data_IF_146497309435
#
_entry.id   IF_146497309435
#
_cell.length_a   1.000
_cell.length_b   1.000
_cell.length_c   1.000
_cell.angle_alpha   90.00
_cell.angle_beta   90.00
_cell.angle_gamma   90.00
#
_symmetry.space_group_name_H-M   'P 1'
#
loop_
_entity.id
_entity.type
_entity.pdbx_description
1 polymer ?
#
# COMPACT_ATOMS: atom_id res chain seq x y z
N UNK A 1 -0.10 -10.86 -7.67
CA UNK A 1 1.35 -10.80 -6.03
C UNK A 1 1.21 -12.17 -5.96
N UNK A 2 2.24 -12.96 -5.25
CA UNK A 2 2.55 -13.92 -4.37
C UNK A 2 3.54 -14.18 -3.05
N UNK A 3 3.46 -14.76 -2.56
CA UNK A 3 4.50 -14.98 -1.41
C UNK A 3 5.08 -16.39 -2.45
N UNK A 4 6.15 -16.33 -2.34
CA UNK A 4 6.63 -17.40 -3.31
C UNK A 4 7.87 -18.07 -1.79
N UNK A 5 7.10 -19.24 -1.37
CA UNK A 5 7.42 -20.13 0.22
C UNK A 5 9.28 -19.98 0.05
N UNK A 6 9.51 -20.58 -0.79
CA UNK A 6 11.02 -21.55 -1.40
C UNK A 6 12.03 -20.14 -1.47
N UNK A 7 11.67 -18.95 -1.52
CA UNK A 7 12.59 -17.98 -1.48
C UNK A 7 12.16 -17.05 -0.64
N UNK A 8 11.25 -17.04 0.21
CA UNK A 8 10.37 -16.48 1.44
C UNK A 8 10.29 -14.96 1.14
N UNK A 9 9.76 -14.54 0.03
CA UNK A 9 9.98 -12.98 -0.30
C UNK A 9 8.73 -12.68 -1.51
N UNK A 10 7.86 -11.89 -1.33
CA UNK A 10 6.67 -11.06 -2.22
C UNK A 10 7.42 -11.05 -3.96
N UNK A 11 7.10 -11.83 -4.48
CA UNK A 11 6.62 -11.75 -6.06
C UNK A 11 5.73 -11.23 -6.66
N UNK A 12 6.24 -10.70 -8.10
CA UNK A 12 4.91 -10.33 -8.76
C UNK A 12 4.74 -11.00 -10.10
N UNK A 13 5.33 -11.99 -10.19
CA UNK A 13 5.42 -12.60 -11.37
C UNK A 13 6.24 -14.02 -11.04
N UNK A 14 5.85 -15.03 -11.97
CA UNK A 14 6.96 -16.62 -11.51
C UNK A 14 7.99 -16.30 -11.70
N UNK A 15 8.40 -16.86 -10.95
CA UNK A 15 9.85 -16.67 -10.95
C UNK A 15 11.13 -18.44 -12.01
N UNK A 16 10.21 -18.88 -12.34
CA UNK A 16 10.23 -20.23 -13.21
C UNK A 16 9.09 -20.56 -14.31
N UNK A 17 9.45 -20.73 -15.55
CA UNK A 17 8.17 -21.17 -16.38
C UNK A 17 7.72 -22.66 -16.57
N UNK A 18 8.51 -23.31 -15.42
CA UNK A 18 8.46 -24.88 -15.03
C UNK A 18 7.32 -25.06 -14.08
N UNK A 19 6.26 -25.64 -14.49
CA UNK A 19 4.79 -25.66 -13.50
C UNK A 19 5.64 -25.61 -11.77
N UNK A 20 5.58 -24.98 -11.10
CA UNK A 20 5.58 -24.62 -10.04
C UNK A 20 5.48 -25.60 -8.80
N UNK A 21 5.59 -26.53 -7.99
CA UNK A 21 5.17 -27.29 -7.58
C UNK A 21 4.04 -26.78 -6.76
N UNK A 22 3.09 -28.01 -6.46
CA UNK A 22 2.12 -27.14 -5.42
C UNK A 22 2.38 -26.64 -4.35
N UNK A 23 1.60 -24.83 -4.56
CA UNK A 23 1.52 -24.66 -2.96
C UNK A 23 3.11 -23.85 -3.08
N UNK A 24 3.59 -24.15 -3.86
CA UNK A 24 4.85 -22.88 -4.12
C UNK A 24 4.14 -21.04 -3.82
N UNK A 25 3.61 -21.24 -4.34
CA UNK A 25 2.92 -19.56 -4.33
C UNK A 25 1.61 -19.36 -3.88
N UNK A 26 1.48 -18.82 -2.53
CA UNK A 26 -0.18 -18.34 -1.62
C UNK A 26 -0.05 -16.64 -1.87
N UNK A 27 -1.22 -16.35 -1.50
CA UNK A 27 -1.62 -14.69 -1.78
C UNK A 27 -1.24 -14.52 -0.69
N UNK A 28 -0.76 -12.97 -1.01
CA UNK A 28 -0.13 -12.21 0.03
C UNK A 28 -1.30 -11.62 0.80
N UNK A 29 -2.46 -11.55 0.91
CA UNK A 29 -3.39 -10.61 1.04
C UNK A 29 -4.27 -11.95 2.19
N UNK A 30 -4.88 -13.13 1.55
CA UNK A 30 -5.42 -14.05 2.18
C UNK A 30 -5.06 -15.71 2.46
N UNK A 31 -3.69 -15.77 2.30
CA UNK A 31 -2.63 -16.64 2.48
C UNK A 31 -3.00 -18.21 1.10
N UNK A 32 -4.25 -17.88 0.24
CA UNK A 32 -4.95 -19.21 -0.08
C UNK A 32 -3.85 -19.27 -1.47
N UNK A 33 -2.96 -20.86 -1.44
CA UNK A 33 -2.66 -21.54 -2.51
C UNK A 33 -3.17 -20.69 -3.67
N UNK A 34 -1.82 -20.05 -4.83
CA UNK A 34 -2.35 -19.55 -6.12
C UNK A 34 -1.37 -20.45 -7.12
N UNK A 35 -1.84 -20.58 -8.54
CA UNK A 35 -1.56 -20.88 -9.12
C UNK A 35 -0.57 -20.27 -10.70
N UNK A 36 0.33 -20.38 -10.37
CA UNK A 36 1.60 -19.35 -11.86
C UNK A 36 1.01 -19.93 -13.18
N UNK A 37 0.31 -19.03 -13.81
CA UNK A 37 -0.12 -18.87 -15.48
C UNK A 37 0.76 -18.17 -16.74
N UNK A 38 1.45 -19.02 -17.21
CA UNK A 38 2.42 -18.73 -18.22
C UNK A 38 1.88 -18.69 -19.12
N UNK A 39 1.72 -17.94 -20.28
CA UNK A 39 1.31 -18.16 -21.38
C UNK A 39 2.87 -17.57 -22.16
N UNK A 40 2.80 -17.89 -23.43
CA UNK A 40 4.27 -18.08 -23.85
C UNK A 40 4.42 -16.63 -24.49
N UNK A 41 3.59 -15.49 -24.47
CA UNK A 41 4.21 -14.42 -25.12
C UNK A 41 3.65 -13.11 -24.07
N UNK A 42 3.09 -13.76 -22.43
CA UNK A 42 2.97 -12.31 -21.47
C UNK A 42 3.92 -13.12 -20.14
N UNK A 43 4.20 -12.08 -18.80
CA UNK A 43 4.95 -12.71 -18.46
C UNK A 43 3.63 -13.03 -17.32
N UNK A 44 4.39 -14.22 -17.15
CA UNK A 44 3.22 -15.18 -15.89
C UNK A 44 2.21 -14.75 -14.91
N UNK A 45 1.44 -14.74 -15.08
CA UNK A 45 -0.04 -14.07 -13.63
C UNK A 45 -0.04 -15.07 -12.52
N UNK A 46 -0.50 -14.92 -11.48
CA UNK A 46 -0.62 -15.41 -10.39
C UNK A 46 -2.97 -15.51 -10.16
N UNK A 47 -3.31 -16.53 -10.42
CA UNK A 47 -4.54 -16.56 -10.06
C UNK A 47 -5.10 -17.57 -9.05
N UNK A 48 -6.10 -17.05 -8.33
CA UNK A 48 -7.02 -17.90 -7.07
C UNK A 48 -7.21 -19.40 -8.18
N UNK A 49 -7.11 -20.78 -7.01
CA UNK A 49 -7.84 -21.79 -7.61
C UNK A 49 -9.54 -21.61 -7.68
N UNK A 50 -10.10 -20.54 -6.96
CA UNK A 50 -11.52 -19.97 -6.67
C UNK A 50 -11.49 -18.37 -7.45
N UNK A 51 -13.30 -18.04 -7.90
CA UNK A 51 -13.08 -16.84 -8.78
C UNK A 51 -13.24 -15.49 -8.06
N UNK A 52 -13.06 -15.97 -6.11
CA UNK A 52 -12.89 -14.99 -5.63
C UNK A 52 -11.49 -14.40 -4.70
N UNK A 53 -11.44 -12.95 -5.55
CA UNK A 53 -10.02 -12.24 -5.83
C UNK A 53 -10.07 -11.33 -3.97
N UNK A 54 -9.09 -11.22 -3.48
CA UNK A 54 -8.51 -10.51 -2.23
C UNK A 54 -8.62 -8.84 -2.09
N UNK A 55 -9.06 -8.36 -4.20
CA UNK A 55 -9.34 -7.69 -4.28
C UNK A 55 -10.70 -6.77 -4.70
N UNK A 56 -10.89 -5.78 -4.39
CA UNK A 56 -12.18 -5.31 -4.92
C UNK A 56 -12.34 -4.58 -6.44
N UNK A 57 -12.76 -5.37 -7.46
CA UNK A 57 -12.97 -5.19 -8.57
C UNK A 57 -13.58 -3.73 -9.03
N UNK A 58 -14.09 -3.06 -8.08
CA UNK A 58 -15.23 -1.82 -8.17
C UNK A 58 -14.16 -0.14 -9.36
N UNK A 59 -15.01 0.37 -8.73
CA UNK A 59 -14.46 1.88 -9.50
C UNK A 59 -13.57 2.40 -9.32
N UNK A 60 -12.16 1.34 -8.31
CA UNK A 60 -11.38 1.93 -8.22
C UNK A 60 -10.48 1.89 -9.50
N UNK A 61 -9.45 2.94 -9.48
CA UNK A 61 -8.74 3.12 -11.25
C UNK A 61 -7.68 2.06 -10.71
N UNK A 62 -7.56 1.37 -12.62
CA UNK A 62 -6.66 -0.01 -12.28
C UNK A 62 -4.93 0.67 -11.68
N UNK A 63 -4.89 1.87 -11.90
CA UNK A 63 -3.12 2.46 -11.72
C UNK A 63 -3.27 2.90 -9.73
N UNK A 64 -4.26 2.68 -9.22
CA UNK A 64 -4.31 2.99 -7.75
C UNK A 64 -4.43 1.76 -7.11
N UNK A 65 -5.07 0.43 -7.84
CA UNK A 65 -4.49 -1.14 -7.39
C UNK A 65 -3.46 -1.64 -7.46
N UNK A 66 -2.86 -0.94 -8.50
CA UNK A 66 -1.48 -1.44 -9.08
C UNK A 66 -0.50 -0.78 -7.94
N UNK A 67 -0.96 0.31 -7.56
CA UNK A 67 0.02 1.34 -6.44
C UNK A 67 -0.23 0.38 -5.05
N UNK A 68 -1.35 0.01 -4.49
CA UNK A 68 -1.19 -0.67 -3.38
C UNK A 68 -0.63 -2.32 -3.71
N UNK A 69 -0.79 -2.75 -4.85
CA UNK A 69 -0.05 -3.99 -4.54
C UNK A 69 1.39 -3.93 -4.50
N UNK A 70 2.32 -2.86 -5.48
CA UNK A 70 3.49 -2.89 -5.68
C UNK A 70 3.96 -2.21 -4.36
N UNK A 71 3.56 -1.25 -3.51
CA UNK A 71 3.42 -0.73 -2.40
C UNK A 71 3.46 -1.74 -1.45
N UNK A 72 2.73 -2.79 -1.48
CA UNK A 72 2.47 -4.29 0.04
C UNK A 72 3.44 -4.96 -0.15
N UNK A 73 3.82 -5.29 -1.75
CA UNK A 73 4.92 -5.98 -2.24
C UNK A 73 6.73 -5.64 -1.66
N UNK A 74 6.78 -4.11 -1.76
CA UNK A 74 7.49 -3.48 -1.53
C UNK A 74 7.92 -3.68 0.37
N UNK A 75 6.85 -3.00 0.75
CA UNK A 75 7.23 -3.37 2.27
C UNK A 75 7.30 -4.53 3.02
N UNK A 76 6.78 -5.52 2.33
CA UNK A 76 6.65 -7.43 2.69
C UNK A 76 8.17 -7.56 2.92
N UNK A 77 9.07 -7.39 1.46
CA UNK A 77 10.29 -7.46 1.00
C UNK A 77 11.55 -6.72 2.22
N UNK A 78 10.74 -5.81 2.41
CA UNK A 78 11.53 -4.53 3.14
C UNK A 78 11.90 -4.79 4.72
N UNK A 79 10.47 -5.26 5.48
CA UNK A 79 10.85 -5.50 6.74
C UNK A 79 11.73 -7.04 7.06
N UNK A 80 12.49 -6.78 8.21
CA UNK A 80 13.57 -7.72 8.34
C UNK A 80 12.99 -9.65 8.80
N UNK A 81 11.55 -9.72 8.67
CA UNK A 81 11.23 -10.46 8.97
C UNK A 81 9.86 -11.26 7.75
N UNK A 82 9.74 -12.68 7.65
CA UNK A 82 9.20 -13.73 6.63
C UNK A 82 8.19 -13.23 6.31
N UNK A 83 8.03 -12.74 5.08
CA UNK A 83 6.29 -12.19 4.83
C UNK A 83 5.05 -13.02 5.07
N UNK A 84 5.52 -13.82 5.47
CA UNK A 84 4.62 -15.15 5.81
C UNK A 84 4.07 -14.42 7.45
N UNK A 85 4.66 -13.76 7.75
CA UNK A 85 4.66 -13.21 9.48
C UNK A 85 4.09 -12.07 9.29
N UNK A 86 3.94 -10.76 8.11
CA UNK A 86 3.23 -9.73 7.85
C UNK A 86 2.05 -9.70 7.88
N UNK A 87 1.15 -9.55 9.14
CA UNK A 87 -0.47 -9.12 8.92
C UNK A 87 -0.85 -7.97 8.47
N UNK A 88 -0.89 -7.76 6.51
CA UNK A 88 -0.70 -6.78 5.97
C UNK A 88 -2.26 -7.21 5.14
N UNK A 89 -2.88 -6.08 5.23
CA UNK A 89 -4.53 -5.99 4.43
C UNK A 89 -4.38 -4.94 3.33
N UNK A 90 -5.27 -4.98 2.35
CA UNK A 90 -5.89 -3.77 1.42
C UNK A 90 -7.18 -3.37 1.74
N UNK A 91 -7.39 -2.20 1.68
CA UNK A 91 -8.76 -1.53 2.13
C UNK A 91 -9.55 -2.00 3.07
N UNK A 92 -9.00 -2.12 4.47
CA UNK A 92 -9.13 -2.59 5.64
C UNK A 92 -9.46 -1.32 6.73
N UNK A 93 -10.52 -1.04 7.64
CA UNK A 93 -10.79 -0.63 8.46
C UNK A 93 -9.60 0.30 9.41
N UNK A 94 -9.89 0.99 10.01
CA UNK A 94 -8.72 1.29 11.23
C UNK A 94 -9.71 2.62 11.76
N UNK A 95 -9.61 2.45 13.29
CA UNK A 95 -10.82 2.72 13.90
C UNK A 95 -11.76 1.52 14.59
N UNK A 96 -12.84 1.91 15.13
CA UNK A 96 -13.54 1.55 15.87
C UNK A 96 -15.50 1.04 14.55
N UNK A 97 -16.54 1.23 15.09
CA UNK A 97 -17.30 0.81 14.09
C UNK A 97 -18.05 1.96 13.76
N UNK A 98 -17.62 3.25 14.04
CA UNK A 98 -18.84 4.61 14.03
C UNK A 98 -17.39 5.50 13.47
N UNK A 99 -16.81 5.14 14.18
CA UNK A 99 -15.61 5.94 13.49
C UNK A 99 -14.19 5.12 12.79
N UNK A 100 -14.14 5.35 11.33
CA UNK A 100 -12.91 4.22 10.89
C UNK A 100 -12.77 5.27 9.85
N UNK A 101 -11.23 5.12 9.50
CA UNK A 101 -11.19 5.51 7.75
C UNK A 101 -10.59 4.14 7.01
N UNK A 102 -10.29 4.00 5.79
CA UNK A 102 -10.58 2.42 4.99
C UNK A 102 -9.10 2.75 4.60
N UNK A 103 -7.89 2.23 5.19
CA UNK A 103 -6.47 2.49 4.47
C UNK A 103 -6.40 1.73 3.43
N UNK A 104 -5.64 2.00 2.04
CA UNK A 104 -4.89 1.68 1.29
C UNK A 104 -4.11 0.59 1.38
N UNK A 105 -3.17 0.31 2.08
CA UNK A 105 -2.62 -0.57 2.70
C UNK A 105 -2.60 -0.50 4.34
N UNK A 106 -2.26 -1.58 5.43
CA UNK A 106 -2.66 -1.63 6.38
C UNK A 106 -1.72 -2.87 7.39
N UNK A 107 -0.54 -2.82 7.97
CA UNK A 107 0.16 -3.65 8.55
C UNK A 107 -0.28 -3.81 9.73
N UNK A 108 -0.32 -4.97 10.56
CA UNK A 108 -0.70 -4.95 12.28
C UNK A 108 0.14 -5.50 12.55
N UNK A 109 1.20 -6.30 11.77
CA UNK A 109 2.39 -7.15 12.63
C UNK A 109 3.51 -7.13 11.69
N UNK A 110 4.88 -6.83 12.10
CA UNK A 110 5.16 -6.53 13.12
C UNK A 110 5.50 -5.19 13.41
N UNK A 111 4.78 -4.43 13.04
CA UNK A 111 4.33 -2.80 13.39
C UNK A 111 2.77 -2.48 12.67
N UNK A 112 2.51 -1.41 13.92
CA UNK A 112 1.20 -0.77 12.83
C UNK A 112 1.01 0.51 11.85
N UNK A 113 0.95 -0.17 10.73
CA UNK A 113 1.45 0.96 9.95
C UNK A 113 0.14 1.14 8.73
N UNK A 114 -0.47 2.42 8.42
CA UNK A 114 -1.27 2.85 7.42
C UNK A 114 -0.34 3.24 5.80
N UNK A 115 -0.64 2.83 4.98
CA UNK A 115 0.11 3.69 3.46
C UNK A 115 -1.52 3.83 3.27
N UNK A 116 -1.14 5.17 2.50
CA UNK A 116 -2.08 5.85 1.68
C UNK A 116 -1.67 5.87 0.34
N UNK A 117 -2.61 5.69 -0.44
CA UNK A 117 -1.70 5.62 -1.89
C UNK A 117 -2.66 6.64 -2.64
N UNK A 118 -1.85 7.51 -3.40
CA UNK A 118 -2.48 8.79 -3.49
C UNK A 118 -2.36 8.56 -5.26
N UNK A 119 -3.38 8.56 -5.89
CA UNK A 119 -3.37 8.46 -7.85
C UNK A 119 -4.51 9.68 -7.76
N UNK A 120 -5.49 10.07 -7.40
CA UNK A 120 -5.83 11.33 -8.19
C UNK A 120 -6.30 12.37 -7.37
N UNK A 121 -6.42 12.92 -7.44
CA UNK A 121 -6.70 14.80 -6.37
C UNK A 121 -8.45 14.77 -5.79
N UNK A 122 -8.43 13.84 -5.53
CA UNK A 122 -9.78 13.16 -4.66
C UNK A 122 -9.57 14.28 -3.42
N UNK A 123 -10.66 14.78 -2.69
CA UNK A 123 -10.53 15.14 -1.43
C UNK A 123 -9.84 13.71 -0.36
N UNK A 124 -8.39 14.32 0.12
CA UNK A 124 -7.84 12.86 0.44
C UNK A 124 -7.82 12.72 2.07
N UNK A 125 -8.82 13.76 2.53
CA UNK A 125 -8.75 14.59 4.17
C UNK A 125 -7.85 14.16 4.77
N UNK A 126 -6.05 14.15 4.39
CA UNK A 126 -5.08 13.45 5.31
C UNK A 126 -5.01 13.50 6.36
N UNK A 127 -5.79 15.22 6.88
CA UNK A 127 -5.66 15.39 7.97
C UNK A 127 -6.19 14.22 9.07
N UNK A 128 -7.49 14.15 8.28
CA UNK A 128 -8.83 13.40 9.20
C UNK A 128 -7.71 11.53 9.34
N UNK A 129 -7.69 11.37 8.09
CA UNK A 129 -6.48 9.85 8.62
C UNK A 129 -6.16 9.44 8.67
N UNK A 130 -4.88 11.02 9.31
CA UNK A 130 -3.97 10.76 9.90
C UNK A 130 -4.02 10.61 11.62
N UNK A 131 -4.95 11.92 11.98
CA UNK A 131 -5.53 11.65 12.89
C UNK A 131 -5.75 10.77 13.59
N UNK A 132 -6.79 10.16 12.47
CA UNK A 132 -7.52 8.41 12.82
C UNK A 132 -6.25 7.35 13.10
N UNK A 133 -5.59 6.98 12.19
CA UNK A 133 -4.29 6.78 12.24
C UNK A 133 -3.52 6.31 13.88
N UNK A 134 -3.32 7.88 14.18
CA UNK A 134 -2.89 8.05 15.26
C UNK A 134 -3.47 7.92 16.55
N UNK A 135 -4.56 8.01 16.67
CA UNK A 135 -5.73 7.94 17.55
C UNK A 135 -5.43 6.20 17.67
N UNK A 136 -5.18 5.55 16.55
CA UNK A 136 -5.08 3.89 17.19
C UNK A 136 -4.00 3.63 16.97
N UNK A 137 -2.72 3.99 16.98
CA UNK A 137 -1.06 3.64 17.35
C UNK A 137 -0.70 3.03 16.29
N UNK A 138 -1.36 3.61 15.03
CA UNK A 138 -0.81 3.17 13.86
C UNK A 138 0.16 4.44 12.98
N UNK A 139 1.67 4.33 12.82
CA UNK A 139 2.63 5.16 12.01
C UNK A 139 1.70 5.28 10.64
N UNK A 140 1.69 6.65 9.96
CA UNK A 140 1.66 6.79 8.53
C UNK A 140 2.71 6.82 7.82
N UNK A 141 2.17 6.09 6.32
CA UNK A 141 2.48 6.99 5.16
C UNK A 141 2.47 7.15 3.84
N UNK A 142 2.35 7.96 3.32
CA UNK A 142 1.87 8.69 1.91
C UNK A 142 2.84 8.10 0.90
N UNK A 143 2.16 7.41 -0.22
CA UNK A 143 2.70 6.73 -1.26
C UNK A 143 2.28 7.82 -2.60
N UNK A 144 2.85 8.43 -3.60
CA UNK A 144 2.08 8.60 -4.94
C UNK A 144 2.84 8.60 -5.93
N UNK A 145 1.11 7.56 -6.77
CA UNK A 145 1.47 6.99 -8.29
C UNK A 145 2.06 7.84 -9.07
N UNK A 146 3.53 8.13 -9.82
CA UNK A 146 3.66 8.80 -10.74
C UNK A 146 3.18 9.43 -11.92
N UNK A 147 2.08 8.72 -12.34
CA UNK A 147 0.71 9.45 -12.95
C UNK A 147 0.01 9.94 -12.56
N UNK A 148 -0.31 10.58 -11.51
CA UNK A 148 -1.12 11.00 -10.29
C UNK A 148 -1.43 12.53 -10.98
N UNK A 149 -3.20 12.90 -10.43
CA UNK A 149 -2.52 14.17 -11.11
C UNK A 149 -1.71 15.23 -10.30
N UNK A 150 -1.13 15.19 -9.51
CA UNK A 150 -1.00 15.08 -7.35
C UNK A 150 0.74 14.73 -7.58
N UNK A 151 1.84 15.93 -8.21
CA UNK A 151 2.81 15.31 -7.80
C UNK A 151 3.39 14.93 -6.80
N UNK A 152 4.54 13.95 -6.20
CA UNK A 152 4.98 13.62 -4.76
C UNK A 152 5.56 15.13 -4.21
N UNK A 153 6.33 15.48 -5.00
CA UNK A 153 7.08 16.97 -4.67
C UNK A 153 6.04 17.94 -4.22
N UNK A 154 4.93 18.03 -5.03
CA UNK A 154 3.71 19.16 -4.39
C UNK A 154 3.17 18.96 -3.05
N UNK A 155 3.01 17.67 -2.89
CA UNK A 155 2.55 17.21 -1.84
C UNK A 155 3.54 17.64 -0.58
N UNK A 156 4.55 17.18 -0.98
CA UNK A 156 5.77 17.06 0.24
C UNK A 156 6.07 18.46 0.64
N UNK A 157 5.81 19.72 -0.47
CA UNK A 157 5.96 21.00 -0.16
C UNK A 157 4.80 21.45 0.48
N UNK A 158 3.89 20.59 0.35
CA UNK A 158 2.47 21.34 0.88
C UNK A 158 2.18 20.81 2.35
N UNK A 159 2.97 20.32 2.64
CA UNK A 159 2.92 19.47 4.13
C UNK A 159 4.24 20.07 4.96
N UNK A 160 4.93 20.66 4.19
CA UNK A 160 6.56 21.35 4.58
C UNK A 160 5.72 22.02 6.00
N UNK A 161 5.05 22.57 6.04
CA UNK A 161 3.97 23.73 7.10
C UNK A 161 3.79 22.63 8.53
N UNK A 162 3.39 21.30 8.48
CA UNK A 162 2.63 20.47 9.32
C UNK A 162 3.92 19.68 9.63
N UNK A 163 5.28 18.87 8.69
CA UNK A 163 6.39 18.42 9.10
C UNK A 163 7.07 17.77 8.19
N UNK A 164 7.87 17.80 9.14
CA UNK A 164 9.51 16.64 7.65
C UNK A 164 8.68 15.62 7.28
N UNK A 165 8.26 15.84 6.50
CA UNK A 165 7.66 14.44 5.33
C UNK A 165 8.28 14.37 4.48
N UNK A 166 8.63 12.94 3.58
CA UNK A 166 9.17 12.34 2.08
C UNK A 166 8.14 11.58 2.23
N UNK A 167 7.34 12.05 0.58
CA UNK A 167 6.31 10.43 0.23
C UNK A 167 7.10 9.99 -0.66
N UNK A 168 6.64 8.64 -0.81
CA UNK A 168 6.78 7.41 -1.57
C UNK A 168 6.15 8.01 -2.70
N UNK A 169 7.30 6.83 -3.97
CA UNK A 169 6.60 7.10 -5.06
C UNK A 169 6.24 5.41 -5.80
N UNK A 170 5.43 5.63 -6.66
CA UNK A 170 5.08 4.26 -7.16
C UNK A 170 5.23 4.21 -8.86
N UNK A 171 6.38 3.88 -9.31
CA UNK A 171 5.81 3.88 -10.88
C UNK A 171 5.42 2.74 -11.20
N UNK A 172 4.39 2.57 -11.73
CA UNK A 172 3.52 1.82 -12.36
C UNK A 172 4.11 1.43 -13.34
N UNK A 173 4.59 1.77 -14.70
CA UNK A 173 5.32 0.94 -15.58
C UNK A 173 6.54 0.29 -15.77
N UNK A 174 7.18 0.78 -14.88
CA UNK A 174 8.37 0.09 -14.95
C UNK A 174 8.60 -0.77 -13.26
N UNK A 175 7.42 -0.58 -12.50
CA UNK A 175 7.04 -0.95 -11.37
C UNK A 175 7.93 -1.03 -10.00
N UNK A 176 8.63 0.28 -10.26
CA UNK A 176 9.66 0.78 -8.88
C UNK A 176 8.68 1.32 -7.58
N UNK A 177 9.40 1.00 -6.42
CA UNK A 177 8.55 2.03 -5.45
C UNK A 177 9.36 2.30 -4.50
N UNK A 178 9.58 3.46 -4.30
CA UNK A 178 10.46 4.65 -2.78
C UNK A 178 9.53 4.55 -2.09
N UNK A 179 10.34 3.81 -0.68
CA UNK A 179 9.75 4.47 0.36
C UNK A 179 9.66 6.15 0.87
N UNK A 180 8.41 6.56 1.39
CA UNK A 180 9.02 7.82 1.97
C UNK A 180 8.83 7.68 3.44
N UNK A 181 8.83 8.97 4.06
CA UNK A 181 8.99 8.83 5.88
C UNK A 181 7.85 8.10 6.20
N UNK A 182 7.94 7.36 7.18
CA UNK A 182 6.65 6.67 8.69
C UNK A 182 6.61 8.21 9.27
N UNK A 183 5.44 8.58 9.36
CA UNK A 183 5.10 9.57 10.34
C UNK A 183 4.15 9.08 11.22
N UNK A 184 4.75 10.02 12.46
CA UNK A 184 4.32 9.30 13.69
C UNK A 184 3.65 10.70 14.36
N UNK A 185 2.62 10.24 15.65
CA UNK A 185 2.39 11.65 15.81
C UNK A 185 3.00 13.12 17.09
N UNK A 186 4.20 12.97 16.96
CA UNK A 186 5.07 13.72 17.43
C UNK A 186 6.14 13.99 16.34
N UNK A 187 5.85 14.03 15.01
CA UNK A 187 6.56 14.74 13.96
C UNK A 187 5.39 14.97 12.98
N UNK A 188 4.28 15.15 13.20
CA UNK A 188 3.45 15.89 12.62
C UNK A 188 2.23 16.55 13.27
N UNK A 189 2.25 17.94 13.15
CA UNK A 189 1.38 19.00 13.65
C UNK A 189 0.07 18.61 12.91
N UNK A 190 -0.84 18.47 14.00
CA UNK A 190 -2.65 17.79 13.53
C UNK A 190 -3.51 19.05 13.84
N UNK A 191 -3.37 20.11 14.71
CA UNK A 191 -3.90 20.92 15.24
C UNK A 191 -4.44 22.02 14.00
N UNK A 192 -6.10 22.01 13.50
CA UNK A 192 -6.34 23.04 13.06
C UNK A 192 -5.72 24.02 12.35
N UNK A 193 -4.99 24.86 12.92
CA UNK A 193 -4.52 25.81 12.59
C UNK A 193 -3.41 25.83 11.78
N UNK A 194 -2.41 24.89 12.13
CA UNK A 194 -1.08 24.01 11.19
C UNK A 194 -1.91 23.81 9.85
N UNK A 195 -2.79 23.32 9.79
CA UNK A 195 -3.58 22.96 8.63
C UNK A 195 -4.25 23.77 7.66
N UNK A 196 -4.50 25.30 8.39
CA UNK A 196 -5.21 26.41 7.70
C UNK A 196 -4.46 26.71 5.89
N UNK A 197 -3.19 26.56 5.94
CA UNK A 197 -2.35 26.85 5.15
C UNK A 197 -2.34 25.52 4.14
N UNK A 198 -2.47 24.81 4.56
CA UNK A 198 -2.49 23.55 3.43
C UNK A 198 -3.68 23.29 2.99
N UNK A 199 -3.15 22.67 1.13
CA UNK A 199 -4.97 22.99 0.61
C UNK A 199 -5.39 22.13 0.85
N UNK A 200 -6.91 22.24 0.49
CA UNK A 200 -8.10 21.33 0.58
C UNK A 200 -8.18 20.16 -0.20
N UNK A 201 -6.99 19.86 -0.82
CA UNK A 201 -7.09 18.43 -1.00
C UNK A 201 -6.60 17.37 -0.55
N UNK A 202 -5.57 18.10 0.13
CA UNK A 202 -4.93 17.29 1.46
C UNK A 202 -5.70 17.59 3.08
N UNK A 203 -5.83 18.73 3.01
CA UNK A 203 -6.76 19.18 4.14
C UNK A 203 -7.86 18.41 4.75
#
# INVERSE_FOLDING_TARGET
MAIDTEASRVVTNPTSPLAPATGQYRCLFCDAPLTATSDHQTPGTFVHATTETCQSLGNVSQYHRLGQELVSKRLCNWLPVAPRTIAIDLEKRVGGDTEYIIADVRITDPIQLVVEVVYQASTNRLRDRLHRAFANDYGAMVVVVTNADISAARIERDLATVGAISVGRVNPFDKRVTIGSVMAPDQIELAPTAWESVPAYLA
#
